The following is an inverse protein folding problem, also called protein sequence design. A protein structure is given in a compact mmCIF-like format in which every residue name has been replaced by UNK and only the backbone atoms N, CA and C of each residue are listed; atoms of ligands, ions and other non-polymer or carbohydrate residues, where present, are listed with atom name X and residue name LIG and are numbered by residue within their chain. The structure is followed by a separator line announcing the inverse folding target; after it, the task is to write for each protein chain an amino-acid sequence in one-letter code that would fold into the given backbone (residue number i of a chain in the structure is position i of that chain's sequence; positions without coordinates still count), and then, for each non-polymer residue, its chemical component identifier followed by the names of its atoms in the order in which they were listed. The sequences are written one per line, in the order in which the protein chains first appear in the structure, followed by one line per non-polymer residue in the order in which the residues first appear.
data_IF_101879766453
#
_entry.id   IF_101879766453
#
_cell.length_a   1.000
_cell.length_b   1.000
_cell.length_c   1.000
_cell.angle_alpha   90.00
_cell.angle_beta   90.00
_cell.angle_gamma   90.00
#
_symmetry.space_group_name_H-M   'P 1'
#
loop_
_entity.id
_entity.type
_entity.pdbx_description
1 polymer ?
#
# COMPACT_ATOMS: atom_id res chain seq x y z
N UNK A 1 5.22 29.80 -1.43
CA UNK A 1 4.78 30.35 -2.76
C UNK A 1 5.27 29.80 -3.80
N UNK A 2 4.47 29.95 -4.96
CA UNK A 2 4.65 29.24 -6.21
C UNK A 2 6.17 29.61 -6.26
N UNK A 3 6.68 30.67 -6.68
CA UNK A 3 8.16 31.25 -6.34
C UNK A 3 8.86 30.53 -6.18
N UNK A 4 8.74 30.21 -4.35
CA UNK A 4 9.77 29.58 -3.91
C UNK A 4 9.86 28.17 -3.98
N UNK A 5 8.82 27.57 -4.75
CA UNK A 5 8.77 26.04 -5.45
C UNK A 5 9.83 26.18 -6.76
N UNK A 6 9.43 26.54 -7.49
CA UNK A 6 9.98 27.04 -8.80
C UNK A 6 11.40 26.94 -8.57
N UNK A 7 12.34 28.45 -7.46
CA UNK A 7 13.56 28.27 -7.18
C UNK A 7 13.90 27.22 -6.66
N UNK A 8 13.45 26.31 -5.71
CA UNK A 8 13.85 25.07 -5.31
C UNK A 8 14.01 23.85 -6.93
N UNK A 9 12.94 23.40 -7.48
CA UNK A 9 13.23 23.28 -9.02
C UNK A 9 14.64 23.95 -9.79
N UNK A 10 14.38 24.96 -10.09
CA UNK A 10 15.54 25.83 -10.40
C UNK A 10 16.93 25.22 -10.12
N UNK A 11 17.15 25.36 -8.55
CA UNK A 11 18.16 25.08 -7.72
C UNK A 11 19.05 23.28 -8.38
N UNK A 12 17.65 22.70 -8.10
CA UNK A 12 18.08 21.65 -8.22
C UNK A 12 18.14 20.89 -9.59
N UNK A 13 17.60 21.51 -10.47
CA UNK A 13 17.54 20.78 -12.19
C UNK A 13 18.93 21.57 -12.35
N UNK A 14 19.13 22.96 -12.25
CA UNK A 14 20.59 23.99 -12.71
C UNK A 14 21.73 23.38 -13.17
N UNK A 15 22.14 22.67 -11.90
CA UNK A 15 23.51 22.24 -11.57
C UNK A 15 24.47 20.93 -11.99
N UNK A 16 23.25 20.20 -12.08
CA UNK A 16 23.70 18.49 -12.51
C UNK A 16 23.41 17.74 -14.08
N UNK A 17 22.82 19.05 -14.98
CA UNK A 17 22.47 18.51 -16.52
C UNK A 17 23.09 19.03 -17.32
N UNK A 18 23.81 19.28 -17.50
CA UNK A 18 24.52 20.07 -19.23
C UNK A 18 24.74 18.96 -20.01
N UNK A 19 23.77 17.15 -19.53
CA UNK A 19 24.62 16.56 -20.68
C UNK A 19 23.40 14.98 -21.15
N UNK A 20 21.76 15.61 -20.94
CA UNK A 20 20.80 14.44 -21.23
C UNK A 20 20.37 15.40 -22.28
N UNK A 21 19.88 14.50 -23.33
CA UNK A 21 19.06 14.59 -24.82
C UNK A 21 18.11 13.75 -24.46
N UNK A 22 17.04 14.18 -24.98
CA UNK A 22 15.45 14.05 -24.60
C UNK A 22 14.90 13.92 -23.55
N UNK A 23 13.06 13.95 -23.55
CA UNK A 23 12.33 14.29 -22.19
C UNK A 23 12.32 13.15 -21.23
N UNK A 24 13.09 12.28 -20.36
CA UNK A 24 12.89 11.64 -19.30
C UNK A 24 11.89 11.63 -18.83
N UNK A 25 10.92 10.89 -18.64
CA UNK A 25 10.03 10.43 -17.39
C UNK A 25 10.01 10.86 -16.22
N UNK A 26 11.16 10.72 -15.76
CA UNK A 26 11.69 11.31 -14.69
C UNK A 26 11.65 12.54 -14.82
N UNK A 27 11.24 13.66 -15.36
CA UNK A 27 11.76 14.97 -15.71
C UNK A 27 10.36 15.67 -15.56
N UNK A 28 9.57 15.29 -16.73
CA UNK A 28 7.90 15.74 -16.14
C UNK A 28 7.36 15.17 -14.94
N UNK A 29 7.45 14.07 -14.66
CA UNK A 29 7.01 13.78 -12.84
C UNK A 29 7.47 14.85 -12.07
N UNK A 30 8.79 14.91 -12.63
CA UNK A 30 9.24 16.26 -10.91
C UNK A 30 8.48 17.51 -11.12
N UNK A 31 8.53 17.90 -12.66
CA UNK A 31 7.67 18.74 -12.96
C UNK A 31 6.32 18.97 -12.58
N UNK A 32 5.76 17.47 -12.59
CA UNK A 32 4.47 17.88 -11.93
C UNK A 32 4.16 18.18 -10.66
N UNK A 33 5.09 17.47 -9.82
CA UNK A 33 5.15 16.73 -8.50
C UNK A 33 5.27 18.81 -8.42
N UNK A 34 6.42 19.31 -8.86
CA UNK A 34 6.56 20.78 -7.76
C UNK A 34 5.33 21.56 -8.45
N UNK A 35 5.27 21.86 -9.69
CA UNK A 35 4.29 23.08 -10.25
C UNK A 35 2.84 22.76 -10.14
N UNK A 36 2.85 21.74 -9.91
CA UNK A 36 0.85 21.00 -9.59
C UNK A 36 0.12 21.93 -11.00
N UNK A 37 0.80 21.94 -12.04
CA UNK A 37 0.33 22.14 -13.44
C UNK A 37 0.14 20.54 -14.49
N UNK A 38 -1.67 20.66 -14.59
CA UNK A 38 -1.22 19.76 -15.47
C UNK A 38 -1.42 19.69 -17.15
N UNK A 39 -0.50 20.44 -17.61
CA UNK A 39 -0.15 20.44 -18.65
C UNK A 39 1.28 20.10 -19.10
N UNK A 40 2.02 19.39 -18.33
CA UNK A 40 3.00 18.43 -19.03
C UNK A 40 2.97 17.65 -20.09
N UNK A 41 3.71 17.57 -20.89
CA UNK A 41 3.84 17.00 -22.29
C UNK A 41 3.73 15.59 -22.21
N UNK A 42 2.49 14.87 -22.97
CA UNK A 42 2.10 13.64 -22.45
C UNK A 42 3.27 13.11 -22.81
N UNK A 43 3.20 11.98 -21.75
CA UNK A 43 4.31 10.53 -22.14
C UNK A 43 3.35 9.56 -22.96
N UNK A 44 4.10 8.84 -24.11
CA UNK A 44 3.77 7.96 -24.90
C UNK A 44 2.37 6.78 -24.16
N UNK A 45 2.24 6.46 -23.09
CA UNK A 45 1.67 5.25 -22.50
C UNK A 45 0.76 5.96 -21.13
N UNK A 46 -0.96 5.73 -21.53
CA UNK A 46 -1.74 6.82 -20.26
C UNK A 46 -2.37 5.82 -19.49
N UNK A 47 -1.96 4.74 -20.05
CA UNK A 47 -2.80 3.15 -19.46
C UNK A 47 -1.74 2.64 -18.30
N UNK A 48 -0.98 3.58 -17.65
CA UNK A 48 0.43 3.16 -16.74
C UNK A 48 -0.24 3.86 -14.74
N UNK A 49 0.23 2.89 -14.25
CA UNK A 49 -0.10 3.37 -12.95
C UNK A 49 0.94 4.43 -12.91
N UNK A 50 2.46 4.66 -13.35
CA UNK A 50 3.09 5.41 -13.13
C UNK A 50 2.75 6.60 -14.44
N UNK A 51 1.93 6.54 -14.93
CA UNK A 51 1.95 7.61 -15.77
C UNK A 51 1.54 9.26 -15.39
N UNK A 52 1.97 10.06 -15.73
CA UNK A 52 1.76 11.78 -14.79
C UNK A 52 0.38 11.90 -15.17
N UNK A 53 -0.39 11.37 -15.78
CA UNK A 53 -1.68 11.67 -16.26
C UNK A 53 -2.65 11.00 -14.80
N UNK A 54 -2.06 9.49 -14.37
CA UNK A 54 -2.67 9.19 -13.15
C UNK A 54 -1.94 9.74 -12.27
N UNK A 55 -1.01 10.07 -11.99
CA UNK A 55 -0.62 11.19 -10.89
C UNK A 55 -1.50 12.03 -11.10
N UNK A 56 -1.69 12.78 -11.50
CA UNK A 56 -2.34 14.30 -11.96
C UNK A 56 -4.05 14.09 -11.07
N UNK A 57 -4.38 12.98 -11.61
CA UNK A 57 -5.94 12.82 -11.26
C UNK A 57 -5.73 12.52 -9.67
N UNK A 58 -4.95 11.51 -8.99
CA UNK A 58 -4.52 11.08 -7.67
C UNK A 58 -4.66 12.59 -7.07
N UNK A 59 -3.62 13.05 -7.38
CA UNK A 59 -2.80 14.68 -6.35
C UNK A 59 -4.05 15.63 -6.29
N UNK A 60 -5.19 15.40 -7.12
CA UNK A 60 -6.30 16.57 -7.19
C UNK A 60 -7.17 15.96 -6.21
N UNK A 61 -6.89 14.65 -5.92
CA UNK A 61 -7.54 14.14 -4.99
C UNK A 61 -7.41 13.92 -3.48
N UNK A 62 -6.00 14.50 -3.02
CA UNK A 62 -5.40 13.99 -1.74
C UNK A 62 -5.70 14.46 -0.51
N UNK A 63 -6.36 16.14 -1.32
CA UNK A 63 -6.98 16.78 -0.20
C UNK A 63 -8.79 15.93 0.52
N UNK A 64 -9.01 15.83 -0.43
CA UNK A 64 -10.47 15.43 -0.45
C UNK A 64 -10.74 13.71 0.45
N UNK A 65 -9.21 13.03 0.65
CA UNK A 65 -8.89 11.24 1.28
C UNK A 65 -10.19 11.75 2.60
N UNK A 66 -10.77 10.66 3.01
CA UNK A 66 -11.57 10.45 4.01
C UNK A 66 -10.53 10.16 5.24
N UNK A 67 -9.67 9.24 5.09
CA UNK A 67 -8.32 9.06 5.59
C UNK A 67 -7.82 10.25 5.95
N UNK A 68 -8.02 11.26 6.94
CA UNK A 68 -6.64 11.90 7.50
C UNK A 68 -5.39 11.87 7.92
N UNK A 69 -5.37 10.70 8.24
CA UNK A 69 -3.88 10.26 8.61
C UNK A 69 -2.97 10.24 7.41
N UNK A 70 -3.56 9.19 6.45
CA UNK A 70 -2.56 9.23 5.11
C UNK A 70 -3.01 10.49 4.40
N UNK A 71 -3.62 11.22 3.89
CA UNK A 71 -4.13 12.21 3.47
C UNK A 71 -2.65 13.70 4.16
N UNK A 72 -2.42 13.35 5.54
CA UNK A 72 -1.76 14.26 5.90
C UNK A 72 -0.08 13.52 5.41
N UNK A 73 0.03 12.58 5.80
CA UNK A 73 0.92 11.95 5.48
C UNK A 73 1.36 11.94 3.97
N UNK A 74 0.84 11.83 3.02
CA UNK A 74 1.25 12.44 1.59
C UNK A 74 1.47 13.48 1.32
N UNK A 75 1.01 14.45 2.37
CA UNK A 75 1.06 16.17 1.89
C UNK A 75 2.17 16.27 2.61
N UNK A 76 2.96 15.80 3.33
CA UNK A 76 3.86 16.09 4.59
C UNK A 76 5.22 15.21 3.72
N UNK A 77 4.84 14.58 3.51
CA UNK A 77 6.31 13.27 2.78
C UNK A 77 6.67 13.90 1.84
N UNK A 78 6.46 15.14 1.28
CA UNK A 78 7.46 15.47 -0.30
C UNK A 78 8.44 16.42 0.53
N UNK A 79 7.77 17.63 1.67
CA UNK A 79 8.62 18.24 2.05
C UNK A 79 9.23 17.67 2.92
N UNK A 80 9.24 16.73 3.75
CA UNK A 80 10.01 15.66 4.57
C UNK A 80 11.22 15.48 3.71
N UNK A 81 10.79 14.22 2.40
CA UNK A 81 11.69 13.65 1.82
C UNK A 81 13.13 14.36 0.67
N UNK A 82 12.38 15.77 0.40
CA UNK A 82 13.16 16.90 0.41
C UNK A 82 14.16 17.46 1.14
N UNK A 83 13.99 17.38 2.64
CA UNK A 83 14.85 17.50 3.82
C UNK A 83 15.49 16.17 4.31
N UNK A 84 15.18 15.11 4.18
CA UNK A 84 16.01 13.76 4.22
C UNK A 84 16.95 13.59 3.03
N UNK A 85 16.70 13.51 1.99
CA UNK A 85 17.37 13.30 0.68
C UNK A 85 17.87 14.40 -0.11
N UNK A 86 19.72 13.90 -0.03
CA UNK A 86 20.85 14.95 -0.83
C UNK A 86 20.22 14.62 -2.31
N UNK A 87 19.39 14.32 -3.03
CA UNK A 87 19.33 13.41 -4.13
C UNK A 87 18.82 13.52 -5.53
N UNK A 88 18.95 12.55 -6.27
CA UNK A 88 17.91 12.57 -7.40
C UNK A 88 16.48 11.47 -6.80
N UNK A 89 15.83 11.75 -6.63
CA UNK A 89 14.67 10.80 -6.16
C UNK A 89 13.99 10.10 -7.42
N UNK A 90 13.53 8.99 -7.50
CA UNK A 90 12.62 8.52 -8.15
C UNK A 90 11.51 8.14 -7.57
N UNK A 91 10.34 7.71 -8.47
CA UNK A 91 9.20 7.25 -8.05
C UNK A 91 8.67 6.39 -7.16
N UNK A 92 9.65 5.21 -7.36
CA UNK A 92 9.78 4.55 -6.30
C UNK A 92 10.54 4.43 -4.43
N UNK A 93 11.30 5.52 -4.86
CA UNK A 93 11.56 5.70 -3.35
C UNK A 93 10.35 6.95 -3.10
N UNK A 94 9.82 7.91 -3.45
CA UNK A 94 8.85 8.49 -3.15
C UNK A 94 7.49 7.61 -2.47
N UNK A 95 7.43 6.46 -3.23
CA UNK A 95 6.25 5.43 -2.91
C UNK A 95 6.69 4.59 -1.85
N UNK A 96 7.84 4.40 -1.93
CA UNK A 96 8.68 3.61 -0.52
C UNK A 96 8.19 5.03 0.61
N UNK A 97 9.02 5.72 0.51
CA UNK A 97 8.19 6.84 1.55
C UNK A 97 7.08 6.86 2.19
N UNK A 98 6.25 6.62 1.08
CA UNK A 98 4.69 6.91 1.92
C UNK A 98 4.08 5.42 2.60
N UNK A 99 4.87 4.41 1.91
CA UNK A 99 4.34 3.42 2.40
C UNK A 99 5.38 3.04 4.20
N UNK A 100 6.37 3.49 3.80
CA UNK A 100 7.09 3.40 5.61
C UNK A 100 6.28 4.22 6.50
N UNK A 101 5.69 5.05 5.88
CA UNK A 101 4.91 6.05 6.98
C UNK A 101 3.49 5.69 6.98
N UNK A 102 2.84 5.30 5.91
CA UNK A 102 1.27 4.91 6.18
C UNK A 102 1.32 3.36 6.54
N UNK A 103 1.92 2.35 5.98
CA UNK A 103 1.56 1.16 5.74
C UNK A 103 0.52 0.51 4.53
N UNK A 104 0.47 1.59 3.96
CA UNK A 104 -0.46 1.15 2.79
C UNK A 104 0.67 1.68 1.27
N UNK A 105 0.41 0.48 0.57
CA UNK A 105 1.09 0.62 -0.48
C UNK A 105 0.33 1.32 -1.76
N UNK A 106 1.33 1.74 -2.69
CA UNK A 106 0.66 3.14 -3.46
C UNK A 106 -0.71 2.52 -4.21
N UNK A 107 -0.46 1.20 -4.67
CA UNK A 107 -1.81 0.04 -5.40
C UNK A 107 -2.69 -0.05 -5.12
N UNK A 108 -2.60 -0.28 -3.47
CA UNK A 108 -3.90 0.06 -2.86
C UNK A 108 -4.43 1.23 -2.66
N UNK A 109 -3.52 2.20 -2.51
CA UNK A 109 -4.27 3.72 -2.24
C UNK A 109 -5.84 3.76 -3.88
N UNK A 110 -6.61 3.84 -2.91
CA UNK A 110 -7.86 3.95 -3.95
C UNK A 110 -7.43 5.39 -4.48
N UNK A 111 -7.88 5.42 -6.05
CA UNK A 111 -7.61 6.62 -6.34
C UNK A 111 -8.70 7.73 -5.56
N UNK A 112 -8.19 8.48 -5.10
CA UNK A 112 -8.96 9.79 -4.33
C UNK A 112 -9.48 10.60 -5.27
N UNK A 113 -10.94 10.87 -4.34
CA UNK A 113 -11.81 11.66 -5.92
C UNK A 113 -10.69 13.21 -5.69
N UNK A 114 -10.60 13.60 -7.19
CA UNK A 114 -10.28 14.72 -7.43
C UNK A 114 -11.06 15.26 -7.45
N UNK A 115 -11.07 16.57 -6.45
CA UNK A 115 -11.89 17.85 -7.08
C UNK A 115 -11.72 18.52 -8.39
N UNK A 116 -12.69 18.00 -9.36
CA UNK A 116 -12.64 18.39 -10.25
C UNK A 116 -13.25 20.06 -10.17
N UNK A 117 -12.69 20.47 -10.90
CA UNK A 117 -12.97 22.30 -10.51
C UNK A 117 -14.67 22.57 -10.48
N UNK A 118 -14.41 23.05 -9.27
CA UNK A 118 -15.85 23.47 -8.59
C UNK A 118 -16.73 24.00 -9.90
N UNK A 119 -17.94 23.30 -10.13
CA UNK A 119 -18.72 23.41 -10.91
C UNK A 119 -19.73 21.90 -11.42
N UNK A 120 -18.96 21.07 -11.63
CA UNK A 120 -19.37 19.92 -11.91
C UNK A 120 -20.46 19.00 -10.46
N UNK A 121 -21.73 19.01 -10.37
CA UNK A 121 -21.80 18.07 -9.44
C UNK A 121 -21.59 17.26 -9.66
N UNK A 122 -21.42 16.04 -9.21
CA UNK A 122 -20.94 14.68 -9.17
C UNK A 122 -21.88 13.93 -8.35
N UNK A 123 -22.93 13.21 -9.65
CA UNK A 123 -24.15 12.19 -8.92
C UNK A 123 -23.69 10.55 -8.80
N UNK A 124 -23.66 10.18 -7.74
CA UNK A 124 -23.47 8.44 -7.51
C UNK A 124 -24.99 8.37 -7.51
N UNK A 125 -24.78 7.03 -8.04
CA UNK A 125 -26.26 5.97 -8.02
C UNK A 125 -25.72 4.60 -8.04
N UNK A 126 -26.71 3.97 -6.90
CA UNK A 126 -26.98 1.94 -6.81
C UNK A 126 -27.70 1.80 -8.03
N UNK A 127 -27.22 0.96 -8.69
CA UNK A 127 -27.69 0.45 -9.60
C UNK A 127 -28.45 -0.90 -9.16
N UNK A 128 -29.57 -1.40 -8.62
CA UNK A 128 -30.12 -2.53 -8.60
C UNK A 128 -30.44 -3.03 -9.67
N UNK A 129 -30.32 -4.67 -10.01
CA UNK A 129 -30.51 -5.37 -11.38
C UNK A 129 -31.55 -6.36 -10.68
N UNK A 130 -32.98 -5.85 -11.38
CA UNK A 130 -34.23 -7.33 -11.00
C UNK A 130 -34.07 -7.98 -12.35
N UNK A 131 -33.52 -9.32 -12.27
CA UNK A 131 -34.08 -9.78 -13.57
C UNK A 131 -34.74 -11.13 -13.65
N UNK A 132 -35.43 -10.93 -14.47
CA UNK A 132 -36.65 -12.07 -14.66
C UNK A 132 -36.05 -13.15 -15.66
N UNK A 133 -36.04 -13.88 -15.86
CA UNK A 133 -36.09 -15.04 -16.40
C UNK A 133 -36.51 -15.59 -17.80
N UNK A 134 -37.83 -15.36 -16.75
CA UNK A 134 -38.86 -16.37 -17.54
C UNK A 134 -39.62 -15.16 -18.34
N UNK A 135 -39.60 -13.93 -18.55
CA UNK A 135 -40.25 -12.72 -19.25
C UNK A 135 -38.84 -12.22 -20.37
N UNK A 136 -37.85 -13.19 -20.08
CA UNK A 136 -36.73 -12.15 -20.72
C UNK A 136 -36.43 -10.36 -20.41
N UNK A 137 -36.62 -9.87 -19.31
CA UNK A 137 -36.77 -8.59 -18.41
C UNK A 137 -35.68 -8.20 -17.68
N UNK A 138 -35.48 -7.20 -17.66
CA UNK A 138 -34.67 -6.72 -16.60
C UNK A 138 -35.07 -5.10 -16.59
N UNK A 139 -35.35 -5.11 -15.22
CA UNK A 139 -35.69 -4.01 -14.57
C UNK A 139 -34.11 -3.58 -13.56
N UNK A 140 -34.00 -2.16 -14.49
CA UNK A 140 -32.47 -1.62 -13.51
C UNK A 140 -33.34 -0.55 -11.87
N UNK A 141 -33.04 -0.39 -11.30
CA UNK A 141 -33.46 0.81 -10.07
C UNK A 141 -32.39 1.59 -9.71
N UNK A 142 -32.50 2.98 -10.03
CA UNK A 142 -31.22 3.63 -9.71
C UNK A 142 -31.80 4.50 -8.77
N UNK A 143 -31.32 4.22 -7.47
CA UNK A 143 -31.16 5.24 -6.49
C UNK A 143 -29.91 5.94 -5.89
N UNK A 144 -30.07 7.39 -5.91
CA UNK A 144 -29.18 8.69 -5.47
C UNK A 144 -28.60 8.34 -4.17
N UNK A 145 -27.40 8.11 -3.84
CA UNK A 145 -26.46 8.23 -2.25
C UNK A 145 -26.24 9.74 -2.36
N UNK A 146 -27.16 10.42 -2.57
CA UNK A 146 -26.90 11.86 -2.36
C UNK A 146 -27.43 12.98 -3.36
N UNK A 147 -26.75 14.11 -3.71
CA UNK A 147 -27.51 14.79 -5.07
C UNK A 147 -28.48 13.71 -6.50
N UNK A 148 -29.12 14.10 -6.90
CA UNK A 148 -30.27 14.02 -7.71
C UNK A 148 -30.03 14.02 -8.81
N UNK A 149 -30.22 13.69 -9.84
CA UNK A 149 -30.16 14.48 -11.17
C UNK A 149 -31.65 14.89 -11.64
N UNK A 150 -31.86 16.30 -11.68
CA UNK A 150 -33.13 16.47 -12.02
C UNK A 150 -33.76 17.01 -13.36
N UNK A 151 -32.84 16.36 -14.13
CA UNK A 151 -33.47 15.61 -15.55
C UNK A 151 -32.64 14.72 -16.09
N UNK A 152 -33.31 14.34 -17.51
CA UNK A 152 -33.09 12.77 -17.63
C UNK A 152 -31.56 12.68 -17.88
N UNK A 153 -30.87 11.75 -17.44
CA UNK A 153 -29.65 11.43 -17.58
C UNK A 153 -29.63 10.21 -18.37
N UNK A 154 -28.87 9.79 -20.27
CA UNK A 154 -28.52 8.96 -20.85
C UNK A 154 -27.53 8.27 -20.23
N UNK A 155 -27.95 6.52 -20.30
CA UNK A 155 -27.08 4.99 -19.67
C UNK A 155 -26.99 4.81 -21.40
N UNK A 156 -26.42 4.20 -21.55
CA UNK A 156 -25.69 2.90 -22.53
C UNK A 156 -25.70 1.87 -21.98
N UNK A 157 -26.89 0.99 -22.38
CA UNK A 157 -26.12 -0.31 -21.87
C UNK A 157 -26.25 -1.33 -23.15
N UNK A 158 -25.32 -2.16 -23.15
CA UNK A 158 -25.06 -2.86 -23.39
C UNK A 158 -25.16 -4.22 -23.01
N UNK A 159 -25.75 -4.93 -23.93
CA UNK A 159 -26.21 -6.38 -23.92
C UNK A 159 -25.53 -7.39 -24.18
N UNK A 160 -24.66 -8.45 -23.80
CA UNK A 160 -23.24 -9.24 -24.17
C UNK A 160 -24.35 -10.51 -23.99
N UNK A 161 -24.35 -11.31 -25.39
CA UNK A 161 -24.95 -12.72 -25.17
C UNK A 161 -23.69 -13.19 -26.08
N UNK A 162 -24.09 -14.56 -26.01
CA UNK A 162 -23.02 -15.77 -26.61
C UNK A 162 -22.80 -15.42 -27.93
N UNK A 163 -23.31 -14.98 -29.08
CA UNK A 163 -22.93 -14.92 -30.43
C UNK A 163 -23.01 -13.54 -30.58
N UNK A 164 -23.78 -12.46 -30.15
CA UNK A 164 -24.20 -11.09 -30.19
C UNK A 164 -23.95 -10.16 -29.34
N UNK A 165 -23.24 -8.87 -29.68
CA UNK A 165 -23.67 -7.78 -28.52
C UNK A 165 -24.85 -6.90 -29.03
N UNK A 166 -25.59 -6.47 -28.51
CA UNK A 166 -26.54 -5.38 -28.48
C UNK A 166 -26.06 -4.05 -27.40
N UNK A 167 -26.48 -3.11 -28.29
CA UNK A 167 -26.63 -1.78 -27.25
C UNK A 167 -28.18 -1.11 -27.61
N UNK A 168 -28.19 -0.23 -26.24
CA UNK A 168 -29.76 -0.12 -26.11
C UNK A 168 -29.19 1.45 -25.36
N UNK A 169 -30.13 2.75 -25.68
CA UNK A 169 -30.05 3.67 -24.58
C UNK A 169 -31.01 3.63 -23.71
N UNK A 170 -30.96 3.84 -22.64
CA UNK A 170 -31.92 4.17 -22.15
C UNK A 170 -31.81 5.74 -21.40
N UNK A 171 -32.67 6.24 -20.11
CA UNK A 171 -32.59 7.54 -19.54
C UNK A 171 -33.17 7.55 -18.41
N UNK A 172 -32.71 7.87 -17.32
CA UNK A 172 -33.02 7.97 -15.88
C UNK A 172 -33.42 9.00 -15.18
N UNK A 173 -33.99 9.65 -14.26
CA UNK A 173 -34.12 10.88 -13.18
C UNK A 173 -34.49 10.71 -12.00
N UNK A 174 -34.15 11.51 -10.99
CA UNK A 174 -34.90 11.77 -9.82
C UNK A 174 -34.16 11.02 -8.85
N UNK A 175 -33.85 11.02 -7.55
CA UNK A 175 -33.59 10.37 -6.38
C UNK A 175 -33.95 9.19 -6.76
N UNK A 176 -35.11 8.26 -7.14
CA UNK A 176 -34.93 7.18 -7.46
C UNK A 176 -35.78 6.63 -8.55
N UNK A 177 -35.49 5.72 -9.59
CA UNK A 177 -36.44 5.40 -10.99
C UNK A 177 -35.87 4.32 -10.88
N UNK A 178 -36.86 3.83 -12.19
CA UNK A 178 -36.74 2.23 -12.40
C UNK A 178 -37.17 2.22 -13.89
N UNK A 179 -36.05 1.36 -14.58
CA UNK A 179 -36.11 1.15 -16.35
C UNK A 179 -36.20 -0.06 -16.88
N UNK A 180 -36.79 -0.67 -16.86
CA UNK A 180 -37.41 -1.81 -17.47
C UNK A 180 -36.36 -2.18 -19.17
N UNK A 181 -36.18 -2.99 -19.39
CA UNK A 181 -35.42 -3.41 -20.59
C UNK A 181 -35.81 -4.84 -20.78
N UNK A 182 -36.09 -4.71 -22.51
CA UNK A 182 -36.25 -6.16 -22.75
C UNK A 182 -34.94 -6.73 -23.23
N UNK A 183 -34.70 -7.92 -22.64
CA UNK A 183 -33.58 -8.42 -22.99
C UNK A 183 -33.53 -9.35 -24.15
N UNK A 184 -32.46 -9.39 -25.29
CA UNK A 184 -32.48 -10.40 -25.78
C UNK A 184 -32.56 -11.94 -25.61
N UNK A 185 -32.83 -12.49 -26.58
CA UNK A 185 -32.86 -13.90 -26.03
C UNK A 185 -31.09 -14.35 -26.03
N UNK A 186 -31.06 -15.04 -24.95
CA UNK A 186 -29.69 -15.89 -24.24
C UNK A 186 -28.80 -14.84 -24.05
N UNK A 187 -29.01 -13.69 -23.16
CA UNK A 187 -28.12 -12.82 -22.76
C UNK A 187 -27.09 -13.41 -21.59
N UNK A 188 -26.00 -13.05 -21.61
CA UNK A 188 -25.00 -13.93 -20.59
C UNK A 188 -25.07 -12.32 -19.58
N UNK A 189 -24.76 -11.09 -19.82
CA UNK A 189 -24.58 -10.43 -18.75
C UNK A 189 -24.53 -9.00 -19.44
N UNK A 190 -24.76 -7.76 -18.81
CA UNK A 190 -25.27 -6.35 -19.10
C UNK A 190 -24.24 -5.70 -18.20
N UNK A 191 -23.61 -4.52 -19.11
CA UNK A 191 -22.59 -3.45 -18.34
C UNK A 191 -23.64 -2.08 -18.94
N UNK A 192 -23.80 -1.13 -17.79
CA UNK A 192 -23.61 0.19 -17.92
C UNK A 192 -22.90 1.38 -18.17
N UNK A 193 -23.03 2.44 -19.37
CA UNK A 193 -22.31 3.20 -19.36
C UNK A 193 -23.09 5.25 -19.23
N UNK A 194 -22.61 5.16 -18.61
CA UNK A 194 -23.26 6.76 -18.81
C UNK A 194 -23.11 8.03 -20.12
N UNK A 195 -23.74 8.33 -20.33
CA UNK A 195 -23.69 8.88 -22.21
C UNK A 195 -24.41 10.46 -21.64
N UNK A 196 -24.72 10.98 -20.64
CA UNK A 196 -24.77 12.59 -19.90
C UNK A 196 -23.50 12.83 -20.29
N UNK A 197 -23.95 14.47 -19.89
CA UNK A 197 -23.15 15.66 -19.71
C UNK A 197 -22.87 15.40 -18.01
N UNK A 198 -23.59 15.00 -17.31
CA UNK A 198 -23.41 14.70 -16.02
C UNK A 198 -22.17 14.26 -15.48
N UNK A 199 -21.64 14.00 -14.78
CA UNK A 199 -20.67 13.07 -13.82
C UNK A 199 -21.26 12.48 -13.09
N UNK A 200 -21.64 11.25 -13.96
CA UNK A 200 -22.04 10.03 -13.12
C UNK A 200 -21.98 9.21 -12.65
N UNK A 201 -21.22 8.45 -11.27
CA UNK A 201 -20.85 7.67 -11.03
C UNK A 201 -22.05 6.30 -10.61
N UNK A 202 -21.95 5.11 -11.38
CA UNK A 202 -22.73 4.27 -11.39
C UNK A 202 -22.10 2.90 -10.26
N UNK A 203 -22.67 2.37 -9.37
CA UNK A 203 -22.63 1.68 -8.45
C UNK A 203 -23.25 0.34 -8.58
N UNK A 204 -22.90 -0.62 -9.73
CA UNK A 204 -23.67 -1.34 -10.24
C UNK A 204 -23.86 -2.63 -9.10
N UNK A 205 -25.16 -3.19 -8.50
CA UNK A 205 -25.52 -4.42 -7.56
C UNK A 205 -25.98 -5.31 -8.86
N UNK A 206 -25.16 -6.35 -9.39
CA UNK A 206 -25.49 -7.00 -10.64
C UNK A 206 -25.68 -8.46 -9.57
N UNK A 207 -26.82 -9.04 -10.24
CA UNK A 207 -26.87 -10.42 -9.87
C UNK A 207 -26.07 -11.80 -10.49
N UNK A 208 -25.54 -12.50 -9.31
CA UNK A 208 -24.75 -13.55 -9.43
C UNK A 208 -24.53 -14.38 -10.84
N UNK A 209 -24.82 -14.59 -11.36
CA UNK A 209 -24.76 -15.26 -12.48
C UNK A 209 -24.60 -14.09 -13.23
N UNK A 210 -24.97 -12.90 -13.74
CA UNK A 210 -24.36 -12.07 -14.58
C UNK A 210 -22.74 -11.64 -14.27
N UNK A 211 -22.65 -11.90 -12.87
CA UNK A 211 -20.90 -11.53 -12.74
C UNK A 211 -20.10 -12.83 -12.88
N UNK A 212 -20.70 -14.67 -12.57
CA UNK A 212 -20.36 -15.61 -12.80
C UNK A 212 -19.68 -15.53 -14.85
N UNK A 213 -20.58 -14.92 -15.47
CA UNK A 213 -20.75 -14.96 -16.81
C UNK A 213 -19.94 -13.87 -17.60
N UNK A 214 -19.77 -12.77 -16.76
CA UNK A 214 -18.83 -11.44 -16.88
C UNK A 214 -17.27 -11.95 -16.91
N UNK A 215 -17.52 -12.62 -15.66
CA UNK A 215 -15.68 -13.40 -15.19
C UNK A 215 -15.19 -14.06 -16.74
N UNK A 216 -15.86 -15.31 -17.63
CA UNK A 216 -15.40 -15.35 -18.54
C UNK A 216 -15.66 -14.47 -20.04
N UNK A 217 -15.40 -13.25 -19.90
CA UNK A 217 -15.31 -12.16 -20.79
C UNK A 217 -14.03 -12.43 -21.27
N UNK A 218 -13.84 -11.64 -22.33
CA UNK A 218 -12.43 -11.62 -23.21
C UNK A 218 -12.16 -10.37 -22.82
N UNK A 219 -12.90 -9.55 -22.25
CA UNK A 219 -12.21 -8.06 -21.59
C UNK A 219 -11.73 -8.54 -20.25
N UNK A 220 -10.73 -8.22 -20.01
CA UNK A 220 -9.58 -8.17 -18.79
C UNK A 220 -10.47 -7.28 -17.83
N UNK A 221 -10.74 -5.90 -18.30
CA UNK A 221 -11.45 -4.96 -17.27
C UNK A 221 -12.71 -5.81 -16.71
N UNK A 222 -13.60 -6.16 -17.23
CA UNK A 222 -14.67 -6.18 -16.86
C UNK A 222 -14.46 -7.91 -15.96
N UNK A 223 -13.66 -8.63 -16.12
CA UNK A 223 -13.16 -9.85 -15.68
C UNK A 223 -12.51 -8.98 -14.10
N UNK A 224 -11.89 -8.34 -14.15
CA UNK A 224 -11.29 -7.64 -12.71
C UNK A 224 -12.58 -7.09 -11.80
N UNK A 225 -13.46 -6.57 -12.69
CA UNK A 225 -15.31 -5.40 -11.87
C UNK A 225 -15.67 -7.09 -11.30
N UNK A 226 -15.84 -7.99 -12.79
CA UNK A 226 -16.77 -9.03 -11.98
C UNK A 226 -16.19 -9.94 -10.65
N UNK A 227 -14.54 -9.87 -10.75
CA UNK A 227 -13.68 -10.80 -9.64
C UNK A 227 -14.10 -9.81 -8.12
N UNK A 228 -14.05 -8.91 -8.34
CA UNK A 228 -14.23 -7.45 -7.62
C UNK A 228 -15.61 -7.97 -6.55
N UNK A 229 -16.81 -7.63 -7.71
CA UNK A 229 -18.09 -7.68 -7.30
C UNK A 229 -18.73 -9.02 -6.65
N UNK A 230 -18.04 -10.37 -7.05
CA UNK A 230 -18.17 -11.59 -6.44
C UNK A 230 -17.74 -11.57 -4.94
N UNK A 231 -16.91 -10.80 -4.27
CA UNK A 231 -16.53 -10.18 -2.82
C UNK A 231 -18.16 -10.86 -1.98
N UNK A 232 -19.07 -9.79 -2.96
CA UNK A 232 -20.38 -9.70 -1.83
C UNK A 232 -20.84 -10.83 -2.35
N UNK A 233 -20.19 -12.17 -2.49
CA UNK A 233 -21.14 -13.38 -2.46
C UNK A 233 -20.50 -14.61 -1.65
N UNK A 234 -19.78 -13.88 -0.90
CA UNK A 234 -18.85 -15.10 -0.39
C UNK A 234 -19.63 -16.39 0.85
N UNK A 235 -20.55 -16.34 0.43
CA UNK A 235 -21.63 -17.17 1.19
C UNK A 235 -22.18 -18.11 0.32
N UNK A 236 -21.84 -17.89 -1.36
CA UNK A 236 -22.75 -18.59 -2.15
C UNK A 236 -21.44 -19.89 -2.43
N UNK A 237 -21.84 -21.31 -2.23
CA UNK A 237 -21.25 -22.28 -2.21
C UNK A 237 -20.34 -22.66 -3.41
N UNK A 238 -21.44 -22.29 -4.28
CA UNK A 238 -20.77 -22.65 -6.09
C UNK A 238 -19.60 -21.20 -6.69
N UNK A 239 -19.28 -20.46 -5.17
CA UNK A 239 -18.56 -19.66 -6.19
C UNK A 239 -16.99 -19.96 -6.19
N UNK A 240 -17.07 -20.71 -5.03
CA UNK A 240 -15.52 -21.61 -5.36
C UNK A 240 -15.15 -22.25 -6.63
N UNK A 241 -15.98 -23.13 -7.21
CA UNK A 241 -15.85 -23.95 -7.69
C UNK A 241 -15.66 -23.13 -9.23
N UNK A 242 -16.97 -22.05 -9.49
CA UNK A 242 -16.86 -21.18 -10.43
C UNK A 242 -15.41 -20.57 -10.75
N UNK A 243 -14.81 -20.03 -9.55
CA UNK A 243 -13.69 -18.93 -9.48
C UNK A 243 -12.40 -20.64 -9.98
N UNK A 244 -12.24 -21.06 -9.40
CA UNK A 244 -11.27 -22.29 -9.62
C UNK A 244 -10.88 -22.71 -10.97
N UNK A 245 -12.94 -22.63 -11.73
CA UNK A 245 -12.64 -23.19 -13.43
C UNK A 245 -11.95 -22.16 -14.31
N UNK A 246 -12.35 -20.89 -13.81
CA UNK A 246 -11.83 -19.54 -14.37
C UNK A 246 -10.48 -19.38 -14.19
N UNK A 247 -9.68 -19.68 -12.88
CA UNK A 247 -8.29 -19.39 -12.98
C UNK A 247 -7.54 -20.25 -13.79
N UNK A 248 -8.12 -21.62 -13.98
CA UNK A 248 -7.51 -22.17 -15.25
C UNK A 248 -7.23 -21.96 -16.42
N UNK A 249 -7.84 -20.58 -17.05
CA UNK A 249 -7.66 -20.25 -17.98
C UNK A 249 -7.46 -18.98 -18.44
N UNK A 250 -7.13 -18.07 -17.16
CA UNK A 250 -6.72 -16.58 -17.24
C UNK A 250 -5.26 -16.78 -17.57
N UNK A 251 -4.77 -16.14 -18.80
CA UNK A 251 -3.80 -15.85 -19.16
C UNK A 251 -3.14 -14.52 -18.39
N UNK A 252 -3.93 -13.42 -18.26
CA UNK A 252 -3.51 -12.06 -17.85
C UNK A 252 -3.53 -11.44 -16.22
N UNK A 253 -2.44 -11.50 -15.52
CA UNK A 253 -2.07 -11.43 -14.45
C UNK A 253 -2.69 -10.59 -13.30
N UNK A 254 -3.32 -9.55 -14.03
CA UNK A 254 -3.99 -8.65 -13.18
C UNK A 254 -5.25 -9.13 -12.93
N UNK A 255 -6.02 -10.26 -13.81
CA UNK A 255 -7.40 -10.51 -13.57
C UNK A 255 -7.31 -11.99 -12.16
N UNK A 256 -6.17 -12.53 -12.71
CA UNK A 256 -4.99 -13.12 -12.14
C UNK A 256 -5.75 -13.18 -10.79
N UNK A 257 -4.82 -11.89 -10.24
CA UNK A 257 -4.95 -11.20 -9.03
C UNK A 257 -5.96 -10.97 -8.27
N UNK A 258 -6.77 -10.44 -8.82
CA UNK A 258 -7.99 -10.07 -8.51
C UNK A 258 -8.89 -11.28 -8.10
N UNK A 259 -8.85 -12.53 -9.11
CA UNK A 259 -9.06 -13.57 -8.50
C UNK A 259 -8.92 -14.32 -7.73
N UNK A 260 -7.75 -14.18 -7.18
CA UNK A 260 -7.20 -14.99 -6.23
C UNK A 260 -7.29 -14.04 -4.74
N UNK A 261 -7.63 -13.07 -4.80
CA UNK A 261 -8.28 -12.22 -3.48
C UNK A 261 -9.70 -12.45 -3.40
N UNK A 262 -10.00 -12.67 -4.59
CA UNK A 262 -11.78 -13.05 -4.38
C UNK A 262 -11.61 -14.56 -3.51
N UNK A 263 -10.96 -15.17 -4.25
CA UNK A 263 -10.58 -16.91 -4.20
C UNK A 263 -10.47 -16.88 -2.12
N UNK A 264 -9.32 -15.69 -1.99
CA UNK A 264 -8.93 -15.93 -0.42
C UNK A 264 -10.31 -15.23 0.85
N UNK A 265 -10.81 -14.30 0.19
CA UNK A 265 -11.83 -14.30 0.89
C UNK A 265 -13.23 -14.97 1.03
N UNK A 266 -13.36 -16.15 -0.04
CA UNK A 266 -14.23 -16.83 0.07
C UNK A 266 -13.36 -17.88 1.08
N UNK A 267 -12.35 -18.32 0.91
CA UNK A 267 -11.81 -19.81 1.23
C UNK A 267 -11.81 -19.45 3.08
N UNK A 268 -11.47 -18.60 2.99
CA UNK A 268 -11.28 -17.61 4.60
C UNK A 268 -10.86 -18.99 5.76
N UNK A 269 -8.91 -19.62 4.62
CA UNK A 269 -8.76 -20.41 5.78
C UNK A 269 -8.90 -22.23 5.50
N UNK A 270 -9.74 -22.57 5.24
CA UNK A 270 -10.38 -23.70 4.78
C UNK A 270 -9.41 -24.57 4.67
N UNK A 271 -9.13 -25.54 5.20
CA UNK A 271 -7.81 -26.69 4.71
C UNK A 271 -7.87 -27.20 3.34
N UNK A 272 -7.07 -27.31 3.22
CA UNK A 272 -6.73 -28.13 1.80
C UNK A 272 -6.96 -26.93 0.30
N UNK A 273 -6.83 -26.00 0.62
CA UNK A 273 -7.27 -24.79 -0.48
C UNK A 273 -5.96 -23.89 -0.71
N UNK A 274 -4.94 -23.81 0.35
CA UNK A 274 -3.83 -23.24 0.57
C UNK A 274 -2.89 -23.19 -0.66
N UNK A 275 -2.90 -24.11 -1.20
CA UNK A 275 -2.25 -25.37 -2.32
C UNK A 275 -2.35 -23.83 -3.65
N UNK A 276 -3.63 -23.93 -3.67
CA UNK A 276 -4.12 -22.67 -4.88
C UNK A 276 -3.09 -21.17 -4.82
N UNK A 277 -2.66 -20.56 -3.29
CA UNK A 277 -1.71 -19.85 -2.86
C UNK A 277 -0.07 -20.16 -3.08
N UNK A 278 0.26 -21.09 -2.47
CA UNK A 278 1.14 -21.17 -1.92
C UNK A 278 2.18 -21.70 -3.55
N UNK A 279 1.50 -22.55 -4.42
CA UNK A 279 1.89 -22.16 -6.31
C UNK A 279 2.68 -20.93 -6.69
N UNK A 280 1.67 -19.96 -6.08
CA UNK A 280 1.75 -18.81 -6.79
C UNK A 280 3.08 -17.57 -6.06
N UNK A 281 3.29 -18.49 -5.13
CA UNK A 281 4.31 -17.21 -4.10
C UNK A 281 5.85 -17.18 -5.41
N UNK A 282 5.90 -18.24 -6.35
CA UNK A 282 6.60 -18.05 -7.37
C UNK A 282 6.58 -17.63 -8.42
N UNK A 283 5.45 -16.96 -8.79
CA UNK A 283 4.85 -16.19 -9.59
C UNK A 283 5.80 -15.14 -10.26
N UNK A 284 6.30 -14.68 -11.58
CA UNK A 284 7.39 -13.86 -12.35
C UNK A 284 6.42 -12.59 -11.76
N UNK A 285 4.91 -12.97 -12.21
CA UNK A 285 3.94 -11.49 -11.78
C UNK A 285 3.74 -10.79 -10.72
N UNK A 286 3.89 -9.85 -10.24
CA UNK A 286 4.58 -9.44 -9.01
C UNK A 286 3.13 -8.92 -8.48
N UNK A 287 1.87 -8.59 -9.15
CA UNK A 287 0.16 -8.67 -8.59
C UNK A 287 -0.02 -9.80 -7.79
N UNK A 288 0.04 -10.95 -8.65
CA UNK A 288 -0.56 -12.31 -8.31
C UNK A 288 0.66 -12.77 -6.85
N UNK A 289 1.99 -12.68 -7.21
CA UNK A 289 2.93 -13.68 -6.03
C UNK A 289 2.17 -12.40 -4.76
N UNK A 290 2.03 -11.16 -5.09
CA UNK A 290 1.28 -10.36 -4.00
C UNK A 290 0.09 -10.85 -3.10
N UNK A 291 -0.71 -10.93 -4.19
CA UNK A 291 -2.06 -11.53 -4.10
C UNK A 291 -2.31 -13.33 -3.26
N UNK A 292 -1.42 -13.88 -3.75
CA UNK A 292 -1.13 -14.88 -2.93
C UNK A 292 0.01 -15.11 -1.59
N UNK A 293 0.53 -14.32 -1.59
CA UNK A 293 1.49 -13.79 -0.02
C UNK A 293 -0.19 -13.38 0.88
N UNK A 294 -0.78 -12.26 0.57
CA UNK A 294 -1.78 -11.82 1.10
C UNK A 294 -2.86 -12.97 1.80
N UNK A 295 -2.99 -13.77 0.98
CA UNK A 295 -4.22 -14.57 0.76
C UNK A 295 -3.41 -16.04 1.91
N UNK A 296 -2.41 -15.71 2.00
CA UNK A 296 -1.95 -17.21 3.42
C UNK A 296 -2.17 -16.73 4.38
N UNK A 297 -2.21 -15.44 4.65
CA UNK A 297 -2.29 -15.19 6.24
C UNK A 297 -3.88 -15.65 6.74
N UNK A 298 -4.95 -16.10 5.73
CA UNK A 298 -5.84 -16.44 6.78
C UNK A 298 -5.45 -17.78 6.81
N UNK A 299 -3.93 -18.66 6.93
CA UNK A 299 -3.89 -19.89 7.33
C UNK A 299 -3.58 -19.74 8.26
N UNK A 300 -3.33 -19.51 9.52
CA UNK A 300 -2.68 -19.33 10.96
C UNK A 300 -2.75 -21.28 11.56
N UNK A 301 -1.92 -21.37 11.83
CA UNK A 301 -1.44 -22.65 12.22
C UNK A 301 -1.08 -24.11 11.04
N UNK A 302 -0.86 -23.21 10.00
CA UNK A 302 -0.37 -23.97 8.50
C UNK A 302 0.98 -24.05 8.84
N UNK A 303 1.85 -25.20 9.55
CA UNK A 303 3.25 -25.33 9.31
C UNK A 303 3.98 -24.79 7.94
N UNK A 304 3.49 -25.34 6.91
CA UNK A 304 3.73 -25.33 5.66
C UNK A 304 3.68 -24.47 5.33
N UNK A 305 2.58 -23.48 5.23
CA UNK A 305 2.16 -21.62 4.68
C UNK A 305 2.75 -21.40 5.76
N UNK A 306 3.30 -21.24 6.95
CA UNK A 306 4.11 -20.70 7.78
C UNK A 306 5.76 -20.60 7.29
N UNK A 307 5.98 -21.78 6.89
CA UNK A 307 7.83 -22.57 6.22
C UNK A 307 7.95 -21.63 5.10
N UNK A 308 6.63 -21.60 4.09
CA UNK A 308 6.64 -21.20 2.74
C UNK A 308 6.87 -19.62 2.65
N UNK A 309 5.99 -18.70 3.41
CA UNK A 309 6.36 -17.39 3.68
C UNK A 309 7.31 -17.17 4.09
N UNK A 310 7.65 -17.36 5.51
CA UNK A 310 9.34 -17.94 6.23
C UNK A 310 10.30 -17.72 4.79
N UNK A 311 10.27 -18.60 3.88
CA UNK A 311 11.07 -18.98 3.04
C UNK A 311 11.20 -17.69 1.84
N UNK A 312 9.97 -17.45 1.67
CA UNK A 312 9.83 -16.34 0.48
C UNK A 312 10.57 -14.95 1.56
N UNK A 313 10.09 -14.34 2.64
CA UNK A 313 10.85 -13.69 3.26
C UNK A 313 12.00 -13.49 3.21
N UNK A 314 12.65 -14.54 3.77
CA UNK A 314 14.62 -14.66 3.50
C UNK A 314 14.64 -14.42 1.88
N UNK A 315 14.10 -15.08 0.74
CA UNK A 315 14.62 -14.95 -0.73
C UNK A 315 13.89 -13.36 -1.58
N UNK A 316 13.10 -12.45 -0.14
CA UNK A 316 12.37 -11.59 -1.12
C UNK A 316 13.67 -10.58 -2.04
N UNK A 317 13.12 -10.40 -3.19
CA UNK A 317 14.34 -9.81 -4.35
C UNK A 317 14.02 -8.08 -4.52
N UNK A 318 12.74 -8.07 -3.77
CA UNK A 318 11.95 -6.47 -4.20
C UNK A 318 11.57 -6.14 -2.32
N UNK A 319 11.76 -5.02 -1.85
CA UNK A 319 11.34 -4.76 -0.73
C UNK A 319 9.74 -4.35 -0.69
N UNK A 320 8.90 -4.35 -1.67
CA UNK A 320 7.40 -4.68 -1.85
C UNK A 320 7.34 -5.93 -1.28
N UNK A 321 8.17 -6.92 -1.66
CA UNK A 321 7.64 -8.52 -1.57
C UNK A 321 8.12 -8.52 -0.16
N UNK A 322 9.13 -8.16 -0.34
CA UNK A 322 9.54 -8.32 1.53
C UNK A 322 8.46 -7.74 2.48
N UNK A 323 7.87 -6.36 2.52
CA UNK A 323 6.96 -5.89 3.67
C UNK A 323 5.76 -6.53 3.69
N UNK A 324 4.91 -7.31 2.16
CA UNK A 324 3.88 -8.10 1.84
C UNK A 324 3.95 -9.49 2.59
N UNK A 325 5.08 -10.07 2.53
CA UNK A 325 5.55 -11.40 3.15
C UNK A 325 5.61 -11.10 4.52
N UNK A 326 6.47 -10.16 5.00
CA UNK A 326 6.60 -9.62 6.50
C UNK A 326 5.12 -9.99 7.45
N UNK A 327 4.09 -8.94 6.86
CA UNK A 327 2.94 -8.63 7.15
C UNK A 327 2.06 -9.71 7.11
N UNK A 328 2.57 -10.55 6.08
CA UNK A 328 1.64 -12.24 6.39
C UNK A 328 2.37 -12.85 7.36
N UNK A 329 3.45 -12.73 7.30
CA UNK A 329 4.20 -13.99 8.38
C UNK A 329 3.86 -13.50 9.61
N UNK A 330 4.06 -12.32 10.29
CA UNK A 330 3.46 -11.64 11.87
C UNK A 330 2.16 -12.74 12.09
N UNK A 331 0.98 -12.74 11.12
CA UNK A 331 -0.48 -13.35 11.57
C UNK A 331 -0.10 -14.90 11.41
N UNK A 332 1.04 -15.38 10.92
CA UNK A 332 1.23 -17.18 11.11
C UNK A 332 1.81 -17.81 11.71
N UNK A 333 3.36 -16.53 12.37
CA UNK A 333 4.27 -17.16 13.45
C UNK A 333 4.68 -16.32 14.72
N UNK A 334 4.98 -17.12 15.74
CA UNK A 334 5.15 -16.53 17.03
C UNK A 334 6.15 -15.69 16.89
N UNK A 335 6.32 -15.12 17.69
CA UNK A 335 7.59 -14.02 18.12
C UNK A 335 8.95 -14.86 18.26
N UNK A 336 9.20 -15.55 18.76
CA UNK A 336 10.39 -16.97 18.81
C UNK A 336 10.70 -17.06 17.57
N UNK A 337 9.87 -17.69 16.49
CA UNK A 337 10.27 -17.36 15.30
C UNK A 337 10.32 -16.99 14.09
N UNK A 338 10.02 -15.14 14.30
CA UNK A 338 10.36 -14.33 13.69
C UNK A 338 11.66 -13.66 14.12
N UNK A 339 12.36 -14.15 15.41
CA UNK A 339 13.01 -13.02 16.21
C UNK A 339 14.52 -14.58 15.75
N UNK A 340 13.89 -15.71 15.19
CA UNK A 340 14.94 -16.57 14.49
C UNK A 340 15.53 -16.15 13.08
N UNK A 341 14.31 -15.99 12.49
CA UNK A 341 14.33 -15.23 11.03
C UNK A 341 15.23 -13.99 11.34
N UNK A 342 15.15 -13.33 11.74
CA UNK A 342 15.87 -11.80 12.53
C UNK A 342 17.47 -12.14 12.49
N UNK A 343 18.11 -12.83 12.99
CA UNK A 343 19.26 -13.64 13.64
C UNK A 343 19.95 -13.82 11.87
N UNK A 344 18.75 -14.95 11.49
CA UNK A 344 18.92 -15.22 9.99
C UNK A 344 19.65 -14.54 9.16
N UNK A 345 19.19 -13.02 9.06
CA UNK A 345 19.25 -12.07 8.25
C UNK A 345 20.55 -10.95 8.35
N UNK A 346 21.07 -11.15 9.34
CA UNK A 346 21.93 -10.62 9.81
C UNK A 346 23.41 -10.45 9.22
N UNK A 347 23.46 -11.55 8.02
CA UNK A 347 24.72 -12.14 7.90
C UNK A 347 25.49 -11.17 6.42
N UNK A 348 24.07 -10.18 5.71
CA UNK A 348 24.28 -9.34 5.50
C UNK A 348 24.03 -7.61 5.21
N UNK A 349 24.43 -7.44 4.11
CA UNK A 349 24.54 -5.66 4.77
C UNK A 349 22.79 -5.17 4.13
N UNK A 350 21.94 -5.28 3.39
CA UNK A 350 20.68 -5.57 2.90
C UNK A 350 19.59 -6.44 3.81
N UNK A 351 20.60 -7.86 4.57
CA UNK A 351 19.85 -8.52 5.49
C UNK A 351 19.65 -7.59 6.70
N UNK A 352 20.81 -6.71 7.32
CA UNK A 352 20.94 -6.23 8.54
C UNK A 352 19.77 -5.27 8.14
N UNK A 353 19.54 -4.43 7.55
CA UNK A 353 18.34 -3.59 7.21
C UNK A 353 17.10 -4.37 7.43
N UNK A 354 16.72 -5.19 7.06
CA UNK A 354 15.73 -6.40 7.03
C UNK A 354 15.30 -6.78 8.55
N UNK A 355 16.56 -7.27 8.88
CA UNK A 355 16.47 -7.69 10.33
C UNK A 355 16.26 -6.77 11.63
N UNK A 356 16.19 -5.17 11.27
CA UNK A 356 15.66 -4.29 12.25
C UNK A 356 14.79 -4.09 12.21
N UNK A 357 14.07 -4.17 11.07
CA UNK A 357 12.69 -4.23 10.79
C UNK A 357 11.80 -5.09 11.56
N UNK A 358 12.46 -6.08 11.05
CA UNK A 358 11.36 -7.41 11.78
C UNK A 358 11.88 -7.13 13.50
N UNK A 359 13.05 -6.93 13.96
CA UNK A 359 12.77 -6.89 15.22
C UNK A 359 12.31 -5.80 15.84
N UNK A 360 11.79 -4.58 14.98
CA UNK A 360 11.00 -3.31 15.61
C UNK A 360 9.51 -3.55 15.75
N UNK A 361 9.41 -4.75 14.96
CA UNK A 361 8.04 -5.35 15.41
C UNK A 361 7.39 -6.25 16.14
N UNK A 362 8.68 -7.29 16.57
CA UNK A 362 8.92 -8.31 17.45
C UNK A 362 9.09 -8.09 18.72
N UNK A 363 9.58 -6.45 18.76
CA UNK A 363 10.40 -6.26 20.19
C UNK A 363 9.36 -5.91 21.76
N UNK A 364 8.06 -5.71 21.46
CA UNK A 364 7.17 -4.94 22.15
C UNK A 364 6.39 -6.30 22.45
N UNK A 365 6.31 -7.61 21.90
CA UNK A 365 5.38 -8.88 22.23
C UNK A 365 6.67 -9.68 22.90
N UNK A 366 7.99 -9.35 22.85
CA UNK A 366 8.64 -10.53 23.16
C UNK A 366 8.94 -10.42 24.82
N UNK A 367 8.72 -11.53 25.46
CA UNK A 367 8.75 -11.72 26.85
C UNK A 367 9.81 -12.42 27.07
N UNK A 368 10.70 -12.94 26.11
CA UNK A 368 12.41 -13.92 26.35
C UNK A 368 13.50 -13.20 26.36
N UNK A 369 13.35 -11.77 26.47
CA UNK A 369 14.14 -10.49 26.21
C UNK A 369 15.55 -11.07 25.03
N UNK A 370 15.31 -12.06 23.99
CA UNK A 370 16.04 -12.17 22.93
C UNK A 370 16.21 -11.29 22.08
N UNK A 371 15.09 -10.45 21.55
CA UNK A 371 14.87 -9.03 20.90
C UNK A 371 15.74 -8.13 21.41
N UNK A 372 15.72 -7.93 23.21
CA UNK A 372 17.25 -6.79 23.61
C UNK A 372 18.44 -7.59 23.46
N UNK A 373 18.46 -8.56 22.95
CA UNK A 373 19.93 -9.40 23.07
C UNK A 373 20.44 -8.80 21.34
N UNK A 374 19.40 -8.97 20.42
CA UNK A 374 19.62 -8.92 18.96
C UNK A 374 20.08 -7.27 18.92
N UNK A 375 18.92 -6.36 19.80
CA UNK A 375 19.13 -4.88 19.31
C UNK A 375 20.47 -4.86 20.04
N UNK A 376 20.67 -5.20 21.60
CA UNK A 376 22.68 -4.55 22.17
C UNK A 376 23.68 -5.12 20.88
N UNK A 377 23.09 -5.81 20.03
CA UNK A 377 24.29 -6.69 19.29
C UNK A 377 24.45 -5.50 18.35
N UNK A 378 23.08 -5.09 17.48
CA UNK A 378 23.30 -4.02 16.82
C UNK A 378 23.79 -2.77 17.22
N UNK A 379 23.13 -2.06 18.44
CA UNK A 379 23.71 -1.26 18.81
C UNK A 379 25.11 -0.76 19.11
N UNK A 380 25.80 -2.03 20.03
CA UNK A 380 27.08 -1.55 20.09
C UNK A 380 28.20 -2.18 18.80
N UNK A 381 27.58 -3.25 17.97
CA UNK A 381 28.00 -3.71 16.99
C UNK A 381 28.88 -2.89 16.18
N UNK A 382 29.68 -2.94 14.74
CA UNK A 382 30.05 -2.29 13.78
C UNK A 382 29.21 -2.16 12.97
N UNK A 383 27.97 -1.70 12.53
CA UNK A 383 26.95 -1.60 12.16
C UNK A 383 26.42 -0.17 11.26
N UNK A 384 26.15 -0.06 10.23
CA UNK A 384 25.74 1.33 9.72
C UNK A 384 25.33 2.09 10.96
N UNK A 385 25.04 3.27 10.79
CA UNK A 385 24.40 3.87 11.57
C UNK A 385 23.01 4.06 11.86
N UNK A 386 22.38 3.82 10.78
CA UNK A 386 21.02 3.73 11.11
C UNK A 386 20.58 2.73 11.54
N UNK A 387 20.75 1.49 11.33
CA UNK A 387 20.65 0.60 12.43
C UNK A 387 20.93 0.19 13.70
N UNK A 388 22.01 1.17 13.96
CA UNK A 388 22.66 1.30 15.15
C UNK A 388 21.32 1.92 15.59
N UNK A 389 21.20 3.46 15.30
CA UNK A 389 20.26 4.38 15.75
C UNK A 389 18.75 4.08 16.18
N UNK A 390 18.69 2.69 15.34
CA UNK A 390 17.22 2.14 15.26
C UNK A 390 17.06 1.21 16.54
N UNK A 391 18.13 0.39 16.72
CA UNK A 391 18.39 -0.92 17.53
C UNK A 391 18.33 -0.20 18.95
N UNK A 392 19.52 1.26 19.09
CA UNK A 392 19.39 1.94 20.48
C UNK A 392 17.90 2.16 20.79
N UNK A 393 17.11 2.70 19.78
CA UNK A 393 15.84 2.84 19.33
C UNK A 393 15.17 2.02 20.28
N UNK A 394 15.09 0.98 20.15
CA UNK A 394 14.65 -0.37 20.62
C UNK A 394 14.85 -0.65 22.04
N UNK A 395 15.74 -0.20 22.50
CA UNK A 395 16.79 -0.79 23.58
C UNK A 395 15.80 0.53 24.26
N UNK A 396 15.76 1.59 23.75
CA UNK A 396 15.45 2.84 24.85
C UNK A 396 14.29 2.75 25.43
N UNK A 397 12.73 1.65 24.43
CA UNK A 397 11.45 1.55 24.53
C UNK A 397 11.37 0.27 25.91
N UNK A 398 12.06 -0.79 25.01
CA UNK A 398 11.88 -1.94 26.35
C UNK A 398 12.84 -2.43 27.21
N UNK A 399 14.18 -2.00 27.50
CA UNK A 399 14.95 -2.07 28.76
C UNK A 399 14.72 -0.75 29.41
N UNK A 400 14.21 -1.54 30.72
CA UNK A 400 14.34 -0.34 31.66
C UNK A 400 15.06 -0.60 33.21
N UNK A 401 16.20 -1.76 32.82
CA UNK A 401 16.47 -2.46 33.99
C UNK A 401 18.14 -1.46 33.83
N UNK A 402 18.15 -0.59 35.29
CA UNK A 402 19.05 0.51 35.84
C UNK A 402 20.78 -0.23 35.79
N UNK A 403 20.40 -1.34 35.85
CA UNK A 403 21.87 -2.51 35.93
C UNK A 403 22.56 -2.72 34.49
N UNK A 404 21.53 -2.87 33.60
CA UNK A 404 22.36 -2.93 31.96
C UNK A 404 22.63 -1.19 31.72
N UNK A 405 21.73 -0.36 32.06
CA UNK A 405 21.80 1.10 31.60
C UNK A 405 23.29 1.60 32.47
N UNK A 406 23.35 1.32 33.01
CA UNK A 406 24.86 1.79 33.96
C UNK A 406 25.84 1.11 33.45
N UNK A 407 25.65 -0.27 33.05
CA UNK A 407 27.32 -0.40 32.22
C UNK A 407 27.25 -0.36 30.79
N UNK A 408 25.99 0.04 30.51
CA UNK A 408 25.91 0.23 28.65
C UNK A 408 25.87 1.37 28.36
N UNK A 409 25.32 2.42 28.61
CA UNK A 409 25.58 3.80 28.34
C UNK A 409 27.04 4.57 28.60
N UNK A 410 27.55 4.32 29.51
CA UNK A 410 29.37 4.77 29.51
C UNK A 410 29.91 4.07 27.87
N UNK A 411 29.91 2.71 28.08
CA UNK A 411 30.54 2.49 26.47
C UNK A 411 30.11 3.18 24.76
N UNK A 412 28.49 2.93 25.08
CA UNK A 412 27.79 4.31 23.87
C UNK A 412 27.68 5.62 24.44
N UNK A 413 28.66 6.10 25.14
CA UNK A 413 29.18 7.40 25.33
C UNK A 413 30.32 7.61 24.80
N UNK A 414 30.98 7.01 24.78
CA UNK A 414 32.24 6.72 24.09
C UNK A 414 32.81 6.22 22.29
N UNK A 415 31.69 6.03 22.14
CA UNK A 415 30.90 6.01 20.70
C UNK A 415 31.69 7.20 19.86
N UNK A 416 31.73 6.27 18.54
CA UNK A 416 32.70 7.33 17.90
C UNK A 416 31.93 8.01 16.97
N UNK A 417 30.63 7.88 16.56
CA UNK A 417 29.69 8.37 16.11
C UNK A 417 28.38 9.52 17.36
N UNK A 418 29.25 10.97 16.98
CA UNK A 418 28.40 11.50 18.19
C UNK A 418 26.65 11.35 18.17
N UNK A 419 26.13 11.22 17.51
CA UNK A 419 24.72 10.97 17.06
C UNK A 419 24.04 9.82 18.06
N UNK A 420 24.84 8.75 17.55
CA UNK A 420 24.97 7.70 18.69
C UNK A 420 24.83 7.90 20.63
N UNK A 421 25.86 8.73 20.59
CA UNK A 421 26.39 9.51 21.75
C UNK A 421 25.24 10.36 22.24
N UNK A 422 24.72 10.88 21.55
CA UNK A 422 23.46 12.25 21.47
C UNK A 422 22.52 11.00 21.83
N UNK A 423 21.88 10.13 21.11
CA UNK A 423 20.64 9.09 21.12
C UNK A 423 20.76 8.49 22.27
N UNK A 424 22.16 8.16 23.33
CA UNK A 424 22.01 7.28 24.18
C UNK A 424 22.33 8.09 25.62
N UNK A 425 22.32 9.37 25.57
CA UNK A 425 21.70 9.95 26.73
C UNK A 425 20.28 10.36 26.77
N UNK A 426 19.52 9.60 26.07
CA UNK A 426 17.80 9.15 26.76
C UNK A 426 17.84 8.03 27.43
N UNK A 427 18.80 7.51 27.92
CA UNK A 427 18.73 6.30 28.48
C UNK A 427 19.15 6.86 29.73
N UNK A 428 19.84 7.64 30.61
CA UNK A 428 19.81 8.54 31.75
C UNK A 428 18.46 8.39 32.39
N UNK A 429 17.39 8.37 32.02
CA UNK A 429 15.77 8.49 32.46
C UNK A 429 16.09 6.82 33.25
N UNK A 430 16.62 5.98 33.00
CA UNK A 430 16.46 4.64 33.64
C UNK A 430 17.69 4.77 34.47
N UNK A 431 18.91 5.38 34.85
CA UNK A 431 19.53 5.99 36.03
C UNK A 431 19.18 6.81 37.23
N UNK A 432 19.80 6.17 38.08
CA UNK A 432 19.50 6.70 39.58
C UNK A 432 20.44 8.15 38.91
N UNK A 433 19.56 9.41 40.02
CA UNK A 433 20.10 10.56 40.07
C UNK A 433 21.83 10.96 40.26
N UNK A 434 22.20 9.99 40.89
CA UNK A 434 23.54 9.90 41.55
C UNK A 434 24.55 9.39 40.55
N UNK A 435 24.07 8.55 39.95
CA UNK A 435 24.89 7.58 38.81
C UNK A 435 24.70 8.64 37.53
N UNK A 436 23.62 9.36 37.37
CA UNK A 436 23.44 10.33 36.14
C UNK A 436 24.41 11.30 36.22
N UNK A 437 24.34 12.26 37.29
CA UNK A 437 25.35 13.10 37.68
C UNK A 437 27.04 12.94 37.61
N UNK A 438 27.09 11.13 38.06
CA UNK A 438 28.74 11.12 38.05
C UNK A 438 29.03 10.93 36.36
N UNK A 439 28.61 10.28 36.07
CA UNK A 439 28.54 10.02 34.20
C UNK A 439 28.21 10.91 33.14
N UNK A 440 27.93 11.75 33.96
CA UNK A 440 27.38 12.76 32.86
C UNK A 440 28.53 13.55 33.07
N UNK A 441 28.77 14.13 34.38
CA UNK A 441 30.29 15.07 34.48
C UNK A 441 31.50 14.03 33.96
N UNK A 442 31.55 13.16 33.66
CA UNK A 442 32.78 12.62 33.38
C UNK A 442 32.70 12.87 31.77
N UNK A 443 31.70 12.22 31.01
CA UNK A 443 31.21 12.30 29.81
C UNK A 443 31.51 14.01 28.93
N UNK A 444 31.17 14.71 30.17
CA UNK A 444 31.44 16.19 29.77
C UNK A 444 32.88 16.97 29.65
N UNK A 445 33.63 16.43 30.39
CA UNK A 445 35.45 16.63 30.07
C UNK A 445 35.88 16.33 28.95
N UNK A 446 35.25 15.19 28.67
CA UNK A 446 35.79 14.60 27.30
C UNK A 446 35.31 14.87 25.84
N UNK A 447 34.09 15.16 26.04
CA UNK A 447 32.78 15.23 24.95
C UNK A 447 32.80 16.81 24.03
N UNK A 448 33.14 16.88 22.78
CA UNK A 448 33.64 17.37 21.83
C UNK A 448 32.60 18.12 21.11
N UNK A 449 31.64 17.56 20.64
CA UNK A 449 30.38 17.69 19.82
C UNK A 449 29.87 18.75 20.94
N UNK A 450 29.41 19.59 19.79
CA UNK A 450 28.48 20.88 20.90
C UNK A 450 27.45 20.49 20.89
N UNK A 451 26.30 19.36 19.84
CA UNK A 451 25.60 19.14 20.35
C UNK A 451 24.72 18.35 21.35
N UNK A 452 26.34 17.31 21.50
CA UNK A 452 26.17 16.34 22.84
C UNK A 452 26.12 16.83 24.34
N UNK A 453 27.30 18.55 23.63
CA UNK A 453 27.47 19.16 25.26
C UNK A 453 26.51 19.79 25.43
N UNK A 454 25.56 20.41 24.76
CA UNK A 454 24.49 20.73 24.35
C UNK A 454 22.90 20.00 25.31
N UNK A 455 22.92 18.74 25.17
CA UNK A 455 21.77 18.00 24.92
C UNK A 455 22.45 17.41 26.96
N UNK A 456 23.80 17.27 27.24
CA UNK A 456 24.28 17.16 28.54
C UNK A 456 23.89 18.04 29.46
N UNK A 457 24.33 19.22 29.31
CA UNK A 457 23.69 20.31 30.12
C UNK A 457 22.08 21.09 30.57
N UNK A 458 21.28 20.39 29.18
CA UNK A 458 19.87 20.30 29.82
C UNK A 458 19.39 19.55 30.73
N UNK A 459 20.38 17.94 30.77
CA UNK A 459 20.20 17.04 31.56
C UNK A 459 20.61 17.26 32.96
N UNK A 460 21.54 17.96 33.12
CA UNK A 460 22.12 18.43 34.33
C UNK A 460 20.96 19.78 34.86
#
# INVERSE_FOLDING_TARGET
STQLRRGIAEQWLGNYHRYLNAPDHKFEFLKALVTRNSDSQQLLNPDDLESIRFWNRWQAGIGNMENEFLSNTIQESLPELMQEFEGVTSWKDYADFWYDKSGAFWSELSVPNAMKEDGEEQYSYTVTYLYDEMNNSLSLVFEAQGNAIEILAGVEVTQFGFMDTTRSEISFTGDRDSVSIDMASGVDYVTLNPVSDFDIELNENKPFLFLIRQLRSSDPELQIQAAKQLQNFTENPDLQLALQDVLNTVSEPEVRAAMLETLSMITQGASGTEQNFLEQLNSDNLATKLSAIKALANYPGNDQVAFSIRNTLIRAESDTVFEATLKTYQELAETEDILSVTERLEQSLEGQQRAIKLLQITAETDTTNRSISIADRFALGSFPHQIRQQALGILLKNEENQDYWAQTLPMLLEDRDARIRYQALDAVQFLSAKQTVDLIKDALKEEMDPRVIAKIRRIM
#
